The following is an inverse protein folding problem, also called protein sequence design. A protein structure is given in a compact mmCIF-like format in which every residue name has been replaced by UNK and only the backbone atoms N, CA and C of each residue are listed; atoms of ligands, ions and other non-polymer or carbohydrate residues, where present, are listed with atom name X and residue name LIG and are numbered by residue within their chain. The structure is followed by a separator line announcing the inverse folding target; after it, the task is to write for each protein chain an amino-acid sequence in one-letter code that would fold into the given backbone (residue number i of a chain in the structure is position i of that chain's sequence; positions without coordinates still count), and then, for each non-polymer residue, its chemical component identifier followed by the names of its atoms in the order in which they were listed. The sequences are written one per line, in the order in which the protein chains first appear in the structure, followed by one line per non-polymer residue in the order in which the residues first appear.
data_IF_530139127309
#
_entry.id   IF_530139127309
#
_cell.length_a   1.000
_cell.length_b   1.000
_cell.length_c   1.000
_cell.angle_alpha   90.00
_cell.angle_beta   90.00
_cell.angle_gamma   90.00
#
_symmetry.space_group_name_H-M   'P 1'
#
loop_
_entity.id
_entity.type
_entity.pdbx_description
1 polymer ?
#
# COMPACT_ATOMS: atom_id res chain seq x y z
N UNK A 1 -1.35 -22.68 -10.30
CA UNK A 1 -0.97 -21.31 -10.39
C UNK A 1 -1.59 -20.32 -9.39
N UNK A 2 -0.82 -20.08 -8.47
CA UNK A 2 -1.06 -19.07 -6.87
C UNK A 2 -1.19 -18.12 -7.71
N UNK A 3 -2.38 -17.15 -8.06
CA UNK A 3 -2.38 -15.66 -7.94
C UNK A 3 -2.07 -15.26 -7.00
N UNK A 4 -0.97 -14.96 -7.08
CA UNK A 4 -0.28 -13.48 -6.39
C UNK A 4 -0.77 -12.57 -6.11
N UNK A 5 -1.63 -12.67 -5.29
CA UNK A 5 -2.28 -11.07 -5.22
C UNK A 5 -1.42 -10.46 -3.88
N UNK A 6 -0.40 -9.76 -4.75
CA UNK A 6 0.66 -9.27 -4.03
C UNK A 6 0.56 -7.27 -3.76
N UNK A 7 0.26 -7.63 -2.69
CA UNK A 7 0.14 -6.32 -1.78
C UNK A 7 1.56 -5.44 -1.44
N UNK A 8 1.52 -4.00 -2.30
CA UNK A 8 2.66 -3.24 -2.01
C UNK A 8 2.32 -1.81 -1.40
N UNK A 9 3.78 -1.74 -0.28
CA UNK A 9 3.76 -0.19 0.55
C UNK A 9 3.56 0.82 -0.47
N UNK A 10 2.64 2.02 -0.70
CA UNK A 10 3.32 3.20 -0.79
C UNK A 10 2.69 4.38 0.17
N UNK A 11 3.49 5.43 -0.13
CA UNK A 11 3.29 6.43 0.16
C UNK A 11 2.10 7.92 -0.05
N UNK A 12 1.47 8.12 -0.11
CA UNK A 12 0.91 9.70 -0.74
C UNK A 12 1.83 11.23 -1.34
N UNK A 13 2.71 11.24 -0.06
CA UNK A 13 3.85 11.65 -0.92
C UNK A 13 5.16 11.62 -0.63
N UNK A 14 5.99 12.69 -0.50
CA UNK A 14 7.71 12.33 -1.33
C UNK A 14 7.67 12.16 0.52
N UNK A 15 7.45 13.32 1.41
CA UNK A 15 7.97 13.10 2.84
C UNK A 15 7.36 11.99 3.38
N UNK A 16 6.97 11.02 3.27
CA UNK A 16 6.49 10.00 3.68
C UNK A 16 7.62 8.90 4.18
N UNK A 17 8.00 8.77 2.12
CA UNK A 17 9.03 8.05 1.91
C UNK A 17 9.85 7.35 2.91
N UNK A 18 10.64 7.53 3.40
CA UNK A 18 11.63 6.78 4.65
C UNK A 18 10.89 6.09 5.32
N UNK A 19 9.32 6.69 5.83
CA UNK A 19 8.86 5.99 6.92
C UNK A 19 7.84 4.90 5.81
N UNK A 20 7.77 4.77 4.96
CA UNK A 20 7.14 4.24 4.09
C UNK A 20 7.90 3.03 3.54
N UNK A 21 9.16 3.12 3.74
CA UNK A 21 10.42 2.37 3.60
C UNK A 21 10.69 1.63 4.50
N UNK A 22 10.43 1.50 5.57
CA UNK A 22 10.35 0.75 7.11
C UNK A 22 9.57 0.16 7.34
N UNK A 23 7.71 0.77 6.74
CA UNK A 23 7.02 -0.16 6.93
C UNK A 23 7.20 -1.31 5.69
N UNK A 24 7.26 -0.84 4.97
CA UNK A 24 7.50 -2.41 4.00
C UNK A 24 8.57 -3.41 4.25
N UNK A 25 9.83 -2.62 4.82
CA UNK A 25 10.74 -4.00 5.92
C UNK A 25 9.96 -4.26 6.96
N UNK A 26 9.44 -3.99 7.83
CA UNK A 26 9.08 -4.25 8.99
C UNK A 26 7.65 -5.41 8.73
N UNK A 27 6.84 -5.09 7.73
CA UNK A 27 5.67 -6.22 7.04
C UNK A 27 6.37 -7.14 5.94
N UNK A 28 7.48 -6.69 5.38
CA UNK A 28 8.48 -7.77 4.75
C UNK A 28 7.34 -7.73 3.29
N UNK A 29 6.86 -6.49 3.05
CA UNK A 29 6.23 -6.46 1.67
C UNK A 29 7.02 -5.50 0.70
N UNK A 30 6.70 -5.49 -0.45
CA UNK A 30 7.12 -4.71 -1.54
C UNK A 30 7.19 -3.25 -1.25
N UNK A 31 7.59 -2.37 -1.81
CA UNK A 31 7.82 -1.15 -1.85
C UNK A 31 7.09 -0.78 -3.37
N UNK A 32 5.89 -0.13 -3.15
CA UNK A 32 5.80 0.14 -4.56
C UNK A 32 6.69 1.56 -5.26
N UNK A 33 7.13 1.25 -6.57
CA UNK A 33 7.94 1.96 -7.64
C UNK A 33 7.12 1.87 -8.56
N UNK A 34 7.58 3.11 -9.33
CA UNK A 34 6.45 3.18 -10.55
C UNK A 34 6.61 2.45 -11.64
N UNK A 35 7.72 1.74 -11.55
CA UNK A 35 7.56 0.70 -12.77
C UNK A 35 8.53 -0.62 -11.76
N UNK A 36 7.39 -1.29 -11.14
CA UNK A 36 7.41 -2.50 -10.60
C UNK A 36 7.05 -3.70 -11.45
N UNK A 37 8.41 -4.62 -11.83
CA UNK A 37 8.09 -5.59 -12.25
C UNK A 37 6.68 -6.74 -12.18
N UNK A 38 6.37 -6.58 -10.71
CA UNK A 38 5.64 -7.04 -9.99
C UNK A 38 4.14 -6.74 -10.11
N UNK A 39 3.30 -7.79 -10.74
CA UNK A 39 1.65 -7.02 -10.58
C UNK A 39 1.45 -7.27 -9.09
N UNK A 40 0.67 -5.70 -8.85
CA UNK A 40 0.25 -5.44 -7.64
C UNK A 40 -1.24 -4.92 -8.11
N UNK A 41 -2.59 -5.70 -6.69
CA UNK A 41 -3.83 -5.89 -6.97
C UNK A 41 -4.09 -4.71 -6.17
N UNK A 42 -3.33 -4.12 -4.72
CA UNK A 42 -3.44 -3.93 -3.39
C UNK A 42 -1.88 -2.81 -3.33
N UNK A 43 -2.72 -1.74 -2.93
CA UNK A 43 -1.42 -1.10 -1.88
C UNK A 43 -2.20 -0.66 -0.68
N UNK A 44 -1.13 -0.94 0.31
CA UNK A 44 -1.12 -0.39 1.46
C UNK A 44 -0.37 0.85 1.37
N UNK A 45 -1.29 2.30 1.26
CA UNK A 45 -0.66 3.38 1.51
C UNK A 45 -0.77 4.26 2.54
N UNK A 46 0.43 4.38 3.01
CA UNK A 46 0.74 5.56 4.49
C UNK A 46 0.54 6.94 4.01
N UNK A 47 -0.60 7.86 4.62
CA UNK A 47 -0.69 9.22 4.37
C UNK A 47 -0.47 9.66 5.46
N UNK A 48 -0.85 11.11 5.68
CA UNK A 48 -0.38 12.34 6.69
C UNK A 48 -1.16 11.57 7.82
N UNK A 49 -2.56 10.76 7.98
CA UNK A 49 -3.11 10.54 8.79
C UNK A 49 -3.21 8.93 9.27
N UNK A 50 -3.27 8.52 8.43
CA UNK A 50 -3.47 6.38 8.43
C UNK A 50 -2.94 5.70 7.86
N UNK A 51 -3.07 4.44 7.79
CA UNK A 51 -2.54 3.79 6.89
C UNK A 51 -3.99 2.99 6.27
N UNK A 52 -4.07 2.97 4.78
CA UNK A 52 -5.08 2.67 4.20
C UNK A 52 -5.03 1.20 3.31
N UNK A 53 -5.81 0.36 3.35
CA UNK A 53 -5.00 -0.55 2.12
C UNK A 53 -6.72 -0.34 0.87
N UNK A 54 -6.09 -0.02 -0.53
CA UNK A 54 -6.58 0.09 -1.32
C UNK A 54 -6.46 -0.53 -2.55
N UNK A 55 -7.77 -1.24 -3.46
CA UNK A 55 -7.72 -2.08 -4.12
C UNK A 55 -7.38 -1.05 -5.50
N UNK A 56 -6.27 -1.82 -6.56
CA UNK A 56 -6.36 -1.25 -7.88
C UNK A 56 -7.03 -1.33 -9.01
N UNK A 57 -7.44 -0.46 -9.91
CA UNK A 57 -8.66 -1.06 -10.71
C UNK A 57 -9.48 0.04 -11.38
N UNK A 58 -10.00 -0.07 -12.38
CA UNK A 58 -11.53 0.44 -12.74
C UNK A 58 -12.39 0.41 -11.83
N UNK A 59 -13.45 1.10 -11.21
CA UNK A 59 -14.26 1.03 -10.28
C UNK A 59 -14.08 0.11 -8.92
N UNK A 60 -12.36 0.36 -8.59
CA UNK A 60 -11.81 -0.15 -7.21
C UNK A 60 -12.38 0.48 -6.15
N UNK A 61 -13.23 -0.27 -5.06
CA UNK A 61 -14.12 0.20 -4.01
C UNK A 61 -13.10 1.48 -3.42
N UNK A 62 -13.55 2.58 -2.84
CA UNK A 62 -12.85 3.33 -1.55
C UNK A 62 -11.56 2.55 -0.52
N UNK A 63 -10.79 3.28 -0.34
CA UNK A 63 -9.87 2.90 0.66
C UNK A 63 -10.93 2.22 1.90
N UNK A 64 -9.88 1.00 2.64
CA UNK A 64 -10.43 0.86 3.94
C UNK A 64 -9.14 1.26 4.80
N UNK A 65 -9.78 1.06 6.36
CA UNK A 65 -8.44 1.56 7.13
C UNK A 65 -8.76 0.90 8.33
N UNK A 66 -8.30 1.36 9.25
CA UNK A 66 -8.78 0.28 10.91
C UNK A 66 -8.38 1.61 11.54
N UNK A 67 -10.01 1.86 12.42
CA UNK A 67 -10.07 2.66 13.43
C UNK A 67 -10.52 2.11 14.71
N UNK A 68 -9.87 2.48 15.61
CA UNK A 68 -9.44 1.43 17.24
C UNK A 68 -10.45 3.05 17.74
N UNK A 69 -10.73 3.88 17.20
CA UNK A 69 -11.69 4.91 18.56
C UNK A 69 -12.93 5.42 17.97
N UNK A 70 -13.60 4.93 17.10
CA UNK A 70 -15.20 4.44 16.76
C UNK A 70 -15.85 3.83 17.24
#
# INVERSE_FOLDING_TARGET
MLLSSTIAVACESFTLRADAIALAAELALPLAIEQSPVPTTHRLVLTGERLELRELGVGAPGPVYVDFTA
#
